data_IF_541957759619
#
_entry.id   IF_541957759619
#
_cell.length_a   1.000
_cell.length_b   1.000
_cell.length_c   1.000
_cell.angle_alpha   90.00
_cell.angle_beta   90.00
_cell.angle_gamma   90.00
#
_symmetry.space_group_name_H-M   'P 1'
#
loop_
_entity.id
_entity.type
_entity.pdbx_description
1 polymer ?
#
# COMPACT_ATOMS: atom_id res chain seq x y z
N UNK A 1 -22.72 27.85 63.90
CA UNK A 1 -21.10 27.42 64.41
C UNK A 1 -20.51 27.37 63.03
N UNK A 2 -19.43 28.44 62.62
CA UNK A 2 -18.34 29.24 63.19
C UNK A 2 -17.34 28.33 63.51
N UNK A 3 -16.15 28.98 62.72
CA UNK A 3 -14.81 28.39 62.57
C UNK A 3 -14.05 29.06 61.53
N UNK A 4 -13.82 30.39 61.67
CA UNK A 4 -12.45 30.80 60.83
C UNK A 4 -11.73 30.51 61.30
N UNK A 5 -10.20 30.65 60.18
CA UNK A 5 -9.36 30.90 60.31
C UNK A 5 -8.44 31.00 58.84
N UNK A 6 -8.17 32.12 58.54
CA UNK A 6 -6.88 32.74 58.23
C UNK A 6 -5.37 32.24 58.05
N UNK A 7 -4.48 32.36 56.53
CA UNK A 7 -3.47 33.75 56.92
C UNK A 7 -2.78 32.44 56.44
N UNK A 8 -2.16 33.02 55.09
CA UNK A 8 -0.73 33.28 54.49
C UNK A 8 0.09 32.18 53.76
N UNK A 9 0.39 33.50 52.81
CA UNK A 9 1.34 33.42 51.74
C UNK A 9 1.86 32.69 50.65
N UNK A 10 1.55 33.24 49.79
CA UNK A 10 1.62 33.33 48.15
C UNK A 10 3.08 33.33 48.05
N UNK A 11 4.26 32.29 47.50
CA UNK A 11 5.01 32.73 46.94
C UNK A 11 4.96 32.93 45.27
N UNK A 12 5.19 33.86 44.43
CA UNK A 12 5.25 34.23 43.21
C UNK A 12 6.62 33.13 42.95
N UNK A 13 6.60 32.35 41.46
CA UNK A 13 7.55 31.68 40.94
C UNK A 13 7.39 32.87 39.98
N UNK A 14 8.92 33.24 39.74
CA UNK A 14 9.28 34.32 38.69
C UNK A 14 9.70 33.87 37.92
N UNK A 15 9.28 33.75 36.51
CA UNK A 15 9.97 33.22 35.67
C UNK A 15 10.84 33.97 35.03
N UNK A 16 12.17 32.78 34.99
CA UNK A 16 13.06 33.85 34.67
C UNK A 16 13.41 33.94 33.10
N UNK A 17 13.77 35.03 32.63
CA UNK A 17 13.32 35.30 31.00
C UNK A 17 15.27 34.80 30.63
N UNK A 18 15.47 33.44 29.85
CA UNK A 18 16.90 33.19 29.96
C UNK A 18 17.11 33.57 28.24
N UNK A 19 17.46 34.34 27.25
CA UNK A 19 18.39 35.16 26.79
C UNK A 19 18.46 33.66 25.62
N UNK A 20 17.64 33.89 24.72
CA UNK A 20 17.60 33.25 23.59
C UNK A 20 19.03 33.46 22.51
N UNK A 21 20.44 32.87 22.78
CA UNK A 21 21.57 33.37 22.35
C UNK A 21 21.26 32.35 20.72
N UNK A 22 21.48 33.21 19.86
CA UNK A 22 21.73 33.21 18.00
C UNK A 22 23.19 32.21 17.99
N UNK A 23 22.13 30.98 18.10
CA UNK A 23 23.36 30.12 16.76
C UNK A 23 23.30 30.00 15.61
N UNK A 24 24.36 31.11 15.05
CA UNK A 24 24.43 30.91 13.54
C UNK A 24 24.98 29.39 12.75
N UNK A 25 24.00 28.75 12.42
CA UNK A 25 24.05 27.72 12.23
C UNK A 25 25.11 27.82 10.05
N UNK A 26 26.51 27.95 10.74
CA UNK A 26 27.03 27.98 9.65
C UNK A 26 27.80 26.28 9.76
N UNK A 27 27.20 25.15 8.57
CA UNK A 27 27.10 24.54 7.78
C UNK A 27 26.31 23.24 7.88
N UNK A 28 25.41 23.72 7.07
CA UNK A 28 24.28 22.48 6.85
C UNK A 28 24.68 21.88 5.90
N UNK A 29 25.97 21.26 5.53
CA UNK A 29 26.59 20.25 4.41
C UNK A 29 27.10 19.20 5.38
N UNK A 30 27.27 19.76 6.94
CA UNK A 30 28.30 18.84 7.78
C UNK A 30 26.61 18.20 9.11
N UNK A 31 25.84 18.73 9.14
CA UNK A 31 24.87 18.64 9.59
C UNK A 31 23.94 17.25 8.58
N UNK A 32 23.52 17.44 7.45
CA UNK A 32 23.40 16.21 6.22
C UNK A 32 23.93 14.93 6.10
N UNK A 33 25.72 14.93 7.00
CA UNK A 33 26.76 13.93 6.48
C UNK A 33 25.89 13.55 7.81
N UNK A 34 26.11 14.32 9.09
CA UNK A 34 26.09 13.08 10.14
C UNK A 34 24.64 12.55 10.52
N UNK A 35 23.48 12.81 9.31
CA UNK A 35 22.31 12.65 9.29
C UNK A 35 22.55 11.02 8.95
N UNK A 36 22.93 11.33 7.38
CA UNK A 36 23.62 9.49 6.69
C UNK A 36 24.07 8.99 6.60
N UNK A 37 25.18 9.27 7.96
CA UNK A 37 26.01 8.12 8.53
C UNK A 37 25.52 7.60 9.53
N UNK A 38 24.47 7.70 10.27
CA UNK A 38 23.90 7.38 11.56
C UNK A 38 22.45 6.31 11.20
N UNK A 39 22.19 6.65 9.48
CA UNK A 39 21.22 5.43 8.91
C UNK A 39 22.25 4.24 8.16
N UNK A 40 23.63 4.42 8.17
CA UNK A 40 24.01 3.05 7.54
C UNK A 40 23.39 2.02 8.40
N UNK A 41 22.70 0.74 8.26
CA UNK A 41 22.88 -0.03 8.84
C UNK A 41 23.99 -0.84 8.99
N UNK A 42 24.54 -1.22 10.15
CA UNK A 42 25.73 -2.27 10.00
C UNK A 42 26.19 -3.56 9.57
N UNK A 43 26.39 -3.41 8.04
CA UNK A 43 26.19 -4.79 7.54
C UNK A 43 27.44 -5.35 8.44
N UNK A 44 26.51 -6.49 9.11
CA UNK A 44 27.24 -7.60 9.60
C UNK A 44 28.07 -8.70 8.70
N UNK A 45 29.16 -8.51 8.58
CA UNK A 45 30.21 -9.46 7.91
C UNK A 45 29.51 -11.32 8.34
N UNK A 46 28.93 -11.39 7.36
CA UNK A 46 28.04 -12.74 8.09
C UNK A 46 29.80 -13.69 7.56
N UNK A 47 30.63 -14.21 8.17
CA UNK A 47 31.71 -14.91 7.69
C UNK A 47 30.91 -16.39 8.20
N UNK A 48 31.29 -16.94 6.45
CA UNK A 48 30.86 -18.16 6.02
C UNK A 48 31.91 -19.08 6.76
N UNK A 49 30.97 -19.43 7.38
CA UNK A 49 32.19 -21.08 8.17
C UNK A 49 31.35 -22.34 6.76
N UNK A 50 32.21 -22.23 6.12
CA UNK A 50 32.45 -23.26 5.27
C UNK A 50 31.57 -24.61 5.89
N UNK A 51 30.37 -25.47 5.57
CA UNK A 51 30.01 -26.40 5.90
C UNK A 51 30.53 -27.05 4.79
N UNK A 52 30.96 -28.66 5.32
CA UNK A 52 31.55 -29.28 3.70
C UNK A 52 29.94 -30.20 3.15
N UNK A 53 30.72 -30.38 2.19
CA UNK A 53 29.34 -31.15 1.55
C UNK A 53 29.77 -32.00 1.43
N UNK A 54 28.40 -32.70 2.20
CA UNK A 54 27.83 -34.09 1.47
C UNK A 54 26.55 -33.77 0.90
N UNK A 55 27.02 -34.62 -0.52
CA UNK A 55 25.33 -35.08 -1.15
C UNK A 55 24.88 -35.72 -0.64
N UNK A 56 23.64 -35.60 -0.08
CA UNK A 56 22.56 -36.07 -0.04
C UNK A 56 21.46 -35.89 -0.39
N UNK A 57 20.91 -36.67 -1.58
CA UNK A 57 19.44 -36.74 -2.32
C UNK A 57 18.07 -35.90 -1.66
N UNK A 58 17.94 -35.23 -2.61
CA UNK A 58 16.31 -34.49 -2.79
C UNK A 58 15.44 -34.22 -1.63
N UNK A 59 16.34 -33.41 -0.52
CA UNK A 59 15.83 -32.66 0.66
C UNK A 59 15.50 -31.00 0.24
N UNK A 60 14.62 -30.93 0.01
CA UNK A 60 13.77 -29.40 -0.44
C UNK A 60 14.31 -28.71 1.20
N UNK A 61 15.36 -27.95 1.02
CA UNK A 61 15.49 -27.08 2.16
C UNK A 61 14.25 -26.21 2.31
N UNK A 62 13.85 -26.96 3.61
CA UNK A 62 12.61 -26.14 4.49
C UNK A 62 13.14 -25.17 5.26
N UNK A 63 13.72 -24.09 4.65
CA UNK A 63 13.77 -23.08 5.52
C UNK A 63 12.33 -22.42 5.74
N UNK A 64 11.64 -22.70 6.40
CA UNK A 64 10.23 -22.03 7.23
C UNK A 64 10.25 -21.95 8.45
N UNK A 65 9.21 -20.69 8.47
CA UNK A 65 8.94 -20.49 9.99
C UNK A 65 7.81 -21.38 10.47
N UNK A 66 6.89 -22.46 9.38
CA UNK A 66 5.55 -23.02 9.62
C UNK A 66 5.70 -24.53 8.50
N UNK A 67 6.82 -24.79 8.42
CA UNK A 67 6.69 -26.08 7.96
C UNK A 67 6.87 -26.15 6.00
N UNK A 68 6.41 -24.69 5.71
CA UNK A 68 5.69 -24.44 4.39
C UNK A 68 7.19 -24.64 3.38
N UNK A 69 7.57 -25.55 2.93
CA UNK A 69 8.35 -25.27 1.35
C UNK A 69 7.83 -25.05 0.28
N UNK A 70 8.53 -23.81 -0.27
CA UNK A 70 8.70 -22.69 -1.05
C UNK A 70 9.27 -23.29 -2.66
N UNK A 71 8.96 -22.92 -3.50
CA UNK A 71 9.86 -23.28 -4.60
C UNK A 71 11.18 -21.80 -4.59
N UNK A 72 12.14 -22.15 -4.56
CA UNK A 72 12.65 -20.86 -5.13
C UNK A 72 13.21 -20.35 -6.30
N UNK A 73 12.43 -19.35 -6.58
CA UNK A 73 11.98 -18.17 -7.53
C UNK A 73 14.09 -17.34 -8.33
N UNK A 74 14.05 -17.80 -9.19
CA UNK A 74 15.50 -17.56 -9.59
C UNK A 74 15.68 -15.92 -10.74
N UNK A 75 16.04 -15.33 -10.34
CA UNK A 75 15.91 -13.68 -11.23
C UNK A 75 16.57 -14.05 -12.55
N UNK A 76 16.83 -13.28 -13.40
CA UNK A 76 17.51 -13.56 -14.61
C UNK A 76 18.62 -13.59 -14.96
N UNK A 77 19.40 -12.81 -13.56
CA UNK A 77 20.74 -12.65 -13.00
C UNK A 77 21.16 -13.88 -12.81
N UNK A 78 20.78 -14.68 -12.32
CA UNK A 78 20.79 -15.99 -11.29
C UNK A 78 20.80 -15.62 -9.95
N UNK A 79 20.52 -14.69 -9.51
CA UNK A 79 20.13 -14.55 -8.13
C UNK A 79 18.53 -14.87 -7.60
N UNK A 80 19.00 -15.48 -6.03
CA UNK A 80 17.50 -15.63 -5.87
C UNK A 80 16.87 -14.92 -5.30
N UNK A 81 15.44 -14.50 -5.33
CA UNK A 81 14.64 -14.13 -5.41
C UNK A 81 14.32 -14.11 -3.59
N UNK A 82 14.90 -13.07 -2.66
CA UNK A 82 14.97 -13.34 -1.20
C UNK A 82 13.45 -12.96 -0.39
N UNK A 83 12.31 -12.62 -1.06
CA UNK A 83 11.49 -12.41 -0.50
C UNK A 83 10.30 -13.53 -0.72
N UNK A 84 9.66 -13.47 0.43
CA UNK A 84 8.17 -14.53 0.67
C UNK A 84 6.99 -13.44 0.79
N UNK A 85 6.04 -14.29 0.07
CA UNK A 85 4.38 -13.35 0.31
C UNK A 85 4.14 -13.93 1.17
N UNK A 86 3.78 -12.71 1.94
CA UNK A 86 3.02 -13.10 3.05
C UNK A 86 1.57 -14.04 3.17
N UNK A 87 1.34 -14.78 2.06
CA UNK A 87 -0.10 -15.11 1.32
C UNK A 87 0.61 -16.63 1.38
N UNK A 88 -0.22 -17.64 2.16
CA UNK A 88 0.44 -19.02 2.20
C UNK A 88 0.40 -19.48 0.87
N UNK A 89 1.24 -20.30 0.34
CA UNK A 89 1.64 -20.58 -1.13
C UNK A 89 0.05 -21.41 -1.73
N UNK A 90 -0.36 -22.56 -0.98
CA UNK A 90 -2.00 -22.74 -1.43
C UNK A 90 -2.57 -22.57 -1.52
N UNK A 91 -3.23 -21.25 -0.87
CA UNK A 91 -3.76 -20.27 -1.15
C UNK A 91 -4.65 -18.62 -1.76
N UNK A 92 -3.41 -18.73 -2.13
CA UNK A 92 -3.29 -17.77 -3.35
C UNK A 92 -3.83 -17.82 -4.50
N UNK A 93 -5.37 -17.07 -5.17
CA UNK A 93 -5.71 -17.29 -6.71
C UNK A 93 -6.06 -15.81 -7.22
N UNK A 94 -5.29 -15.40 -7.70
CA UNK A 94 -6.23 -14.37 -8.21
C UNK A 94 -7.28 -14.70 -9.35
N UNK A 95 -8.47 -13.73 -9.05
CA UNK A 95 -9.86 -14.55 -9.55
C UNK A 95 -9.69 -13.60 -10.95
N UNK A 96 -9.45 -13.93 -11.90
CA UNK A 96 -9.05 -13.11 -13.48
C UNK A 96 -10.51 -13.27 -14.60
N UNK A 97 -11.44 -13.70 -13.59
CA UNK A 97 -13.00 -14.19 -14.36
C UNK A 97 -13.85 -12.64 -13.41
N UNK A 98 -13.34 -12.33 -12.91
CA UNK A 98 -13.83 -10.85 -12.13
C UNK A 98 -14.63 -9.83 -13.22
N UNK A 99 -15.70 -9.63 -13.30
CA UNK A 99 -16.28 -8.36 -13.98
C UNK A 99 -15.82 -7.27 -13.93
N UNK A 100 -15.12 -7.12 -14.96
CA UNK A 100 -13.77 -6.02 -15.18
C UNK A 100 -15.51 -4.47 -15.65
N UNK A 101 -16.64 -4.47 -16.05
CA UNK A 101 -17.21 -3.97 -16.65
C UNK A 101 -18.08 -3.21 -16.02
N UNK A 102 -18.32 -3.69 -14.42
CA UNK A 102 -18.75 -3.19 -13.27
C UNK A 102 -18.42 -1.55 -13.34
N UNK A 103 -19.85 -1.36 -12.88
CA UNK A 103 -19.62 0.66 -12.41
C UNK A 103 -20.52 0.99 -11.70
N UNK A 104 -19.90 1.59 -10.36
CA UNK A 104 -20.97 2.03 -9.29
C UNK A 104 -21.39 3.50 -10.13
N UNK A 105 -22.68 3.63 -10.51
CA UNK A 105 -23.85 4.62 -10.94
C UNK A 105 -23.86 5.79 -9.93
N UNK A 106 -23.39 6.86 -10.06
CA UNK A 106 -23.71 8.21 -8.79
C UNK A 106 -24.64 8.30 -8.63
N UNK A 107 -25.44 7.84 -7.77
CA UNK A 107 -26.76 8.16 -7.24
C UNK A 107 -26.79 9.22 -5.75
N UNK A 108 -25.92 9.29 -5.16
CA UNK A 108 -26.47 10.09 -3.68
C UNK A 108 -25.05 11.74 -4.32
N UNK A 109 -25.89 12.38 -3.42
CA UNK A 109 -24.84 13.67 -3.56
C UNK A 109 -23.26 13.29 -3.10
N UNK A 110 -22.98 12.47 -2.19
CA UNK A 110 -21.81 11.96 -2.09
C UNK A 110 -21.19 10.92 -2.80
N UNK A 111 -21.69 10.24 -3.87
CA UNK A 111 -21.22 9.35 -4.85
C UNK A 111 -21.12 10.18 -5.71
N UNK A 112 -21.77 11.18 -6.02
CA UNK A 112 -21.29 12.26 -7.49
C UNK A 112 -20.16 13.39 -6.98
N UNK A 113 -20.11 13.72 -5.82
CA UNK A 113 -18.84 14.24 -5.50
C UNK A 113 -17.58 13.26 -5.33
N UNK A 114 -17.41 12.43 -4.81
CA UNK A 114 -16.72 11.44 -4.69
C UNK A 114 -15.94 11.05 -6.84
N UNK A 115 -17.46 10.81 -7.30
CA UNK A 115 -16.94 10.32 -8.55
C UNK A 115 -16.08 11.78 -9.67
N UNK A 116 -16.49 12.75 -8.99
CA UNK A 116 -16.01 13.92 -9.74
C UNK A 116 -14.44 14.40 -8.97
N UNK A 117 -14.51 14.04 -8.02
CA UNK A 117 -12.95 14.37 -7.30
C UNK A 117 -11.99 13.53 -7.71
N UNK A 118 -12.78 12.40 -8.04
CA UNK A 118 -11.49 11.36 -8.76
C UNK A 118 -11.30 11.67 -10.31
N UNK A 119 -12.45 12.05 -11.00
CA UNK A 119 -12.56 12.32 -12.42
C UNK A 119 -11.27 13.55 -12.65
N UNK A 120 -11.83 14.58 -11.87
CA UNK A 120 -10.98 15.78 -11.30
C UNK A 120 -9.24 15.12 -11.12
N UNK A 121 -8.96 14.35 -10.31
CA UNK A 121 -7.70 14.06 -10.04
C UNK A 121 -6.50 12.91 -11.18
N UNK A 122 -7.28 12.54 -12.13
CA UNK A 122 -7.01 11.92 -13.11
C UNK A 122 -6.98 12.88 -14.19
N UNK A 123 -7.03 14.12 -14.06
CA UNK A 123 -6.63 15.03 -15.39
C UNK A 123 -5.41 15.22 -15.33
N UNK A 124 -4.73 16.04 -13.74
CA UNK A 124 -3.70 16.01 -13.94
C UNK A 124 -2.00 14.38 -14.39
N UNK A 125 -2.54 13.61 -13.69
CA UNK A 125 -2.14 12.74 -13.98
C UNK A 125 -2.02 12.20 -15.75
N UNK A 126 -3.14 11.91 -16.38
CA UNK A 126 -3.14 11.79 -17.79
C UNK A 126 -2.54 12.50 -18.72
N UNK A 127 -2.35 13.99 -17.99
CA UNK A 127 -1.44 15.10 -18.87
C UNK A 127 0.08 15.15 -18.48
N UNK A 128 0.17 14.55 -17.17
CA UNK A 128 1.95 14.19 -17.00
C UNK A 128 2.06 12.91 -17.33
N UNK A 129 1.55 11.91 -17.15
CA UNK A 129 2.18 10.44 -17.77
C UNK A 129 1.52 10.28 -19.64
N UNK A 130 0.86 10.25 -20.01
CA UNK A 130 0.19 10.04 -21.08
C UNK A 130 -0.11 8.73 -21.07
N UNK A 131 0.80 8.36 -22.23
CA UNK A 131 1.28 6.67 -22.32
C UNK A 131 1.88 5.76 -21.82
N UNK A 132 2.92 6.70 -20.74
CA UNK A 132 3.60 6.00 -19.81
C UNK A 132 3.16 4.93 -18.81
N UNK A 133 2.33 4.26 -18.82
CA UNK A 133 1.89 3.61 -18.21
C UNK A 133 2.35 2.67 -17.30
N UNK A 134 3.81 2.33 -17.20
CA UNK A 134 4.47 1.59 -16.43
C UNK A 134 4.70 3.04 -15.35
N UNK A 135 5.47 3.98 -15.70
CA UNK A 135 5.59 4.85 -14.73
C UNK A 135 4.73 5.58 -13.98
N UNK A 136 3.52 5.74 -14.62
CA UNK A 136 2.27 5.94 -14.31
C UNK A 136 1.30 5.05 -12.97
N UNK A 137 1.59 3.95 -12.95
CA UNK A 137 1.55 2.86 -12.54
C UNK A 137 2.26 2.75 -10.90
N UNK A 138 3.33 2.59 -11.31
CA UNK A 138 4.70 2.46 -10.32
C UNK A 138 4.60 4.00 -9.24
N UNK A 139 4.27 5.14 -9.76
CA UNK A 139 3.66 6.49 -8.95
C UNK A 139 2.72 6.55 -7.93
N UNK A 140 1.50 6.07 -8.89
CA UNK A 140 0.10 6.01 -8.28
C UNK A 140 0.12 4.90 -7.02
N UNK A 141 0.70 3.92 -7.48
CA UNK A 141 0.82 2.48 -6.61
C UNK A 141 1.59 2.98 -4.89
N UNK A 142 2.45 4.08 -5.57
CA UNK A 142 3.61 4.67 -3.96
C UNK A 142 2.19 5.10 -2.83
N UNK A 143 1.11 5.31 -3.37
CA UNK A 143 0.26 5.84 -2.45
C UNK A 143 -1.33 4.80 -2.19
N UNK A 144 -1.78 4.13 -3.18
CA UNK A 144 -2.69 3.04 -3.30
C UNK A 144 -2.79 2.49 -2.45
N UNK A 145 -1.58 1.71 -1.25
CA UNK A 145 -1.35 0.90 0.17
C UNK A 145 -2.16 1.91 1.40
N UNK A 146 -2.33 3.47 0.99
CA UNK A 146 -2.92 4.27 2.13
C UNK A 146 -4.62 4.32 2.30
N UNK A 147 -4.96 4.14 1.79
CA UNK A 147 -6.36 3.68 1.58
C UNK A 147 -6.39 2.76 2.97
N UNK A 148 -6.32 1.55 2.60
CA UNK A 148 -6.16 0.34 3.53
C UNK A 148 -5.83 0.29 4.86
N UNK A 149 -4.76 0.63 4.81
CA UNK A 149 -3.69 0.71 5.72
C UNK A 149 -4.70 1.95 6.89
N UNK A 150 -4.69 3.10 6.19
CA UNK A 150 -5.74 4.02 6.88
C UNK A 150 -6.80 3.38 7.92
N UNK A 151 -8.42 2.73 6.85
CA UNK A 151 -8.96 2.09 7.05
C UNK A 151 -8.75 0.96 8.04
N UNK A 152 -7.74 -0.12 8.30
CA UNK A 152 -7.60 -0.66 9.01
C UNK A 152 -6.81 -0.79 10.43
N UNK A 153 -5.85 0.57 10.59
CA UNK A 153 -5.28 0.82 11.39
C UNK A 153 -6.75 1.45 12.32
N UNK A 154 -7.75 2.50 12.00
CA UNK A 154 -8.87 3.01 12.32
C UNK A 154 -9.80 2.08 12.99
N UNK A 155 -10.09 1.29 12.29
CA UNK A 155 -11.18 0.33 13.24
C UNK A 155 -10.21 -0.68 13.64
N UNK A 156 -9.08 -0.92 13.92
CA UNK A 156 -8.12 -1.88 15.23
C UNK A 156 -8.14 -1.13 16.34
N UNK A 157 -8.17 0.22 16.05
CA UNK A 157 -8.00 1.15 17.58
C UNK A 157 -9.81 1.33 18.15
N UNK A 158 -10.49 1.26 16.99
CA UNK A 158 -11.90 1.44 17.21
C UNK A 158 -12.34 -0.10 18.15
N UNK A 159 -12.00 -0.99 17.69
CA UNK A 159 -12.36 -2.45 17.69
C UNK A 159 -11.40 -2.78 19.20
N UNK A 160 -10.04 -2.34 19.72
CA UNK A 160 -10.12 -2.16 20.84
C UNK A 160 -10.48 -0.91 21.73
N UNK A 161 -11.37 0.10 21.44
CA UNK A 161 -11.41 0.46 22.49
C UNK A 161 -13.00 0.31 23.13
N UNK A 162 -13.78 -0.59 22.16
CA UNK A 162 -15.35 -0.73 22.03
C UNK A 162 -15.06 -2.47 22.44
N UNK A 163 -14.17 -2.71 22.32
CA UNK A 163 -13.83 -4.61 23.05
C UNK A 163 -14.93 -5.42 21.84
N UNK A 164 -15.56 -4.82 20.57
CA UNK A 164 -16.00 -5.45 19.73
C UNK A 164 -14.96 -6.06 18.46
N UNK A 165 -15.51 -6.66 17.71
CA UNK A 165 -14.73 -7.56 16.51
C UNK A 165 -14.91 -6.32 14.97
N UNK A 166 -14.22 -6.85 14.38
CA UNK A 166 -14.07 -6.38 13.33
C UNK A 166 -15.03 -6.75 12.19
N UNK A 167 -15.62 -7.36 12.15
CA UNK A 167 -16.12 -8.58 10.98
C UNK A 167 -15.15 -9.03 9.92
N UNK A 168 -14.28 -8.92 10.06
CA UNK A 168 -12.65 -9.19 9.28
C UNK A 168 -12.40 -8.25 8.27
N UNK A 169 -12.89 -7.20 8.29
CA UNK A 169 -12.74 -5.64 7.99
C UNK A 169 -11.30 -5.35 8.11
N UNK A 170 -10.47 -5.67 9.40
CA UNK A 170 -8.98 -5.60 9.54
C UNK A 170 -8.39 -5.69 8.51
N UNK A 171 -8.97 -7.26 8.22
CA UNK A 171 -7.63 -8.33 7.52
C UNK A 171 -7.87 -8.12 6.10
N UNK A 172 -9.41 -7.97 5.88
CA UNK A 172 -9.27 -7.44 4.33
C UNK A 172 -8.41 -6.01 3.87
N UNK A 173 -8.96 -4.91 4.67
CA UNK A 173 -7.95 -3.47 4.26
C UNK A 173 -6.80 -3.88 4.76
N UNK A 174 -6.03 -4.34 5.67
CA UNK A 174 -4.76 -4.95 5.17
C UNK A 174 -3.98 -5.52 4.47
N UNK A 175 -4.38 -6.57 3.98
CA UNK A 175 -4.47 -7.90 2.65
C UNK A 175 -4.83 -6.30 1.30
N UNK A 176 -5.57 -5.40 1.96
CA UNK A 176 -5.57 -4.89 0.19
C UNK A 176 -4.25 -3.88 0.17
N UNK A 177 -3.95 -3.53 1.09
CA UNK A 177 -2.78 -2.69 1.21
C UNK A 177 -1.63 -3.06 0.61
N UNK A 178 -1.48 -4.56 1.22
CA UNK A 178 -0.20 -5.79 1.21
C UNK A 178 -0.07 -5.80 -0.15
N UNK A 179 -0.93 -5.92 -1.18
CA UNK A 179 -1.06 -6.40 -2.21
C UNK A 179 -1.06 -4.84 -2.97
N UNK A 180 -1.76 -3.79 -2.86
CA UNK A 180 -0.99 -2.53 -3.73
C UNK A 180 0.02 -2.54 -3.01
N UNK A 181 0.78 -2.68 -2.43
CA UNK A 181 2.51 -2.51 -2.24
C UNK A 181 2.97 -3.54 -3.07
N UNK A 182 2.37 -4.91 -3.23
CA UNK A 182 3.15 -5.83 -4.29
C UNK A 182 2.77 -5.70 -5.64
N UNK A 183 1.56 -4.80 -6.03
CA UNK A 183 2.11 -3.96 -7.06
C UNK A 183 3.05 -3.06 -7.77
N UNK A 184 3.19 -1.71 -6.44
CA UNK A 184 4.08 -1.04 -6.67
C UNK A 184 5.92 -1.50 -6.54
N UNK A 185 5.69 -2.93 -5.87
CA UNK A 185 7.45 -3.64 -5.89
C UNK A 185 7.09 -4.39 -7.16
N UNK A 186 6.43 -4.61 -7.69
CA UNK A 186 6.41 -5.06 -9.27
C UNK A 186 6.69 -4.17 -10.17
N UNK A 187 6.10 -2.98 -10.08
CA UNK A 187 6.39 -2.15 -11.29
C UNK A 187 7.87 -1.33 -10.97
N UNK A 188 8.42 -1.39 -9.67
CA UNK A 188 9.65 -0.97 -9.42
C UNK A 188 10.73 -1.69 -10.18
N UNK A 189 10.39 -3.01 -9.69
CA UNK A 189 11.54 -3.91 -10.87
C UNK A 189 11.30 -4.22 -12.53
N UNK A 190 9.99 -3.19 -12.84
CA UNK A 190 10.02 -3.03 -14.40
C UNK A 190 10.81 -1.13 -14.89
N UNK A 191 10.36 -0.69 -13.95
CA UNK A 191 10.22 0.59 -14.60
C UNK A 191 11.12 1.28 -12.81
N UNK A 192 12.40 1.46 -13.26
CA UNK A 192 13.51 2.25 -12.65
C UNK A 192 13.24 3.60 -12.17
N UNK A 193 12.89 3.75 -11.08
CA UNK A 193 12.90 5.41 -11.16
C UNK A 193 13.87 6.65 -11.15
N UNK A 194 13.70 7.19 -11.66
CA UNK A 194 14.72 8.64 -11.78
C UNK A 194 14.30 9.34 -10.32
N UNK A 195 15.44 9.93 -9.94
CA UNK A 195 15.62 10.72 -8.75
C UNK A 195 14.44 11.85 -8.53
N UNK A 196 14.29 12.49 -9.45
CA UNK A 196 13.32 13.38 -9.22
C UNK A 196 11.26 12.76 -8.90
N UNK A 197 11.44 11.72 -9.53
CA UNK A 197 10.23 11.11 -9.52
C UNK A 197 10.13 10.73 -7.91
N UNK A 198 11.81 10.33 -7.16
CA UNK A 198 11.19 10.10 -6.25
C UNK A 198 10.82 11.05 -4.84
N UNK A 199 11.31 12.19 -4.84
CA UNK A 199 10.77 13.72 -4.76
C UNK A 199 9.52 13.93 -4.86
N UNK A 200 8.73 13.32 -6.15
CA UNK A 200 7.43 13.31 -6.31
C UNK A 200 7.02 12.50 -5.38
N UNK A 201 6.88 11.74 -5.24
CA UNK A 201 6.53 10.50 -4.28
C UNK A 201 6.09 11.02 -3.30
N UNK A 202 7.34 11.41 -2.43
CA UNK A 202 7.26 12.08 -1.46
C UNK A 202 6.25 12.94 -0.41
N UNK A 203 6.38 14.08 -1.92
CA UNK A 203 5.50 15.14 -1.81
C UNK A 203 4.04 14.52 -1.75
N UNK A 204 3.50 13.45 -2.68
CA UNK A 204 2.44 13.16 -2.93
C UNK A 204 2.24 11.87 -1.95
N UNK A 205 2.68 11.19 -1.32
CA UNK A 205 2.61 10.84 -0.27
C UNK A 205 2.29 11.58 0.90
N UNK A 206 2.73 12.62 1.39
CA UNK A 206 2.45 13.33 2.07
C UNK A 206 1.16 14.19 2.52
N UNK A 207 0.85 14.59 1.20
CA UNK A 207 -0.24 15.29 0.51
C UNK A 207 -1.81 14.32 0.80
N UNK A 208 -1.33 13.19 0.02
CA UNK A 208 -2.95 12.08 -0.03
C UNK A 208 -3.38 11.64 1.15
N UNK A 209 -1.74 10.71 1.86
CA UNK A 209 -1.86 10.52 3.36
C UNK A 209 -3.01 11.09 4.36
N UNK A 210 -2.14 12.37 4.24
CA UNK A 210 -3.15 12.99 5.35
C UNK A 210 -4.39 13.84 4.83
N UNK A 211 -5.16 14.10 3.78
CA UNK A 211 -6.01 14.03 3.22
C UNK A 211 -7.07 13.10 3.38
N UNK A 212 -6.84 11.92 2.92
CA UNK A 212 -7.41 10.62 3.25
C UNK A 212 -7.51 10.36 4.55
N UNK A 213 -6.49 10.25 5.27
CA UNK A 213 -7.25 10.23 6.82
C UNK A 213 -7.95 11.35 7.49
N UNK A 214 -7.77 12.38 6.86
CA UNK A 214 -8.99 13.14 7.87
C UNK A 214 -10.75 13.00 6.36
N UNK A 215 -10.65 12.77 5.47
CA UNK A 215 -11.53 12.01 4.92
C UNK A 215 -12.32 11.07 5.81
N UNK A 216 -11.96 9.67 5.95
CA UNK A 216 -11.93 8.99 6.41
C UNK A 216 -12.23 8.95 7.71
N UNK A 217 -11.47 9.73 8.26
CA UNK A 217 -12.30 10.21 10.01
C UNK A 217 -13.72 10.91 10.39
N UNK A 218 -13.53 11.74 9.18
CA UNK A 218 -14.66 12.51 8.73
C UNK A 218 -16.12 11.77 8.16
N UNK A 219 -15.78 10.83 7.08
CA UNK A 219 -16.94 10.21 6.53
C UNK A 219 -16.51 8.91 6.11
N UNK A 220 -16.03 7.66 6.69
CA UNK A 220 -15.64 6.87 6.09
C UNK A 220 -16.24 5.97 4.34
N UNK A 221 -17.58 6.61 4.85
CA UNK A 221 -18.58 5.76 3.80
C UNK A 221 -18.14 6.81 2.67
N UNK A 222 -18.02 8.04 2.64
CA UNK A 222 -16.79 8.95 1.70
C UNK A 222 -15.82 8.43 1.04
N UNK A 223 -15.00 8.08 2.06
CA UNK A 223 -13.48 7.43 1.77
C UNK A 223 -13.39 6.20 1.07
N UNK A 224 -14.28 5.26 1.54
CA UNK A 224 -14.28 3.90 0.61
C UNK A 224 -14.97 4.01 -0.65
N UNK A 225 -15.99 5.30 -0.45
CA UNK A 225 -16.59 5.24 -2.55
C UNK A 225 -15.54 6.26 -2.97
N UNK A 226 -14.73 6.87 -2.60
CA UNK A 226 -13.61 7.37 -3.40
C UNK A 226 -12.57 6.39 -3.53
N UNK A 227 -12.11 5.25 -2.90
CA UNK A 227 -11.43 4.56 -3.36
C UNK A 227 -12.09 3.54 -4.61
N UNK A 228 -13.66 2.75 -4.42
CA UNK A 228 -13.79 2.30 -5.07
C UNK A 228 -14.06 2.92 -6.57
N UNK A 229 -14.14 4.38 -6.72
CA UNK A 229 -14.01 4.53 -8.12
C UNK A 229 -12.84 5.27 -8.58
N UNK A 230 -11.44 5.16 -7.52
CA UNK A 230 -10.03 5.56 -7.84
C UNK A 230 -9.52 3.94 -8.50
N UNK A 231 -9.96 2.71 -8.03
CA UNK A 231 -9.80 1.13 -8.30
C UNK A 231 -10.61 1.18 -9.88
N UNK A 232 -11.85 1.77 -10.32
CA UNK A 232 -12.82 1.54 -11.66
C UNK A 232 -11.66 2.44 -12.53
N UNK A 233 -10.43 3.43 -12.04
CA UNK A 233 -9.72 4.69 -12.73
C UNK A 233 -8.83 3.25 -13.19
N UNK A 234 -8.27 2.79 -12.33
CA UNK A 234 -7.08 1.89 -12.26
C UNK A 234 -7.41 0.68 -13.23
N UNK A 235 -8.69 -0.08 -13.61
CA UNK A 235 -9.09 -1.11 -14.18
C UNK A 235 -8.70 -0.77 -15.70
N UNK A 236 -9.47 0.90 -15.43
CA UNK A 236 -9.90 1.48 -17.47
C UNK A 236 -7.58 1.54 -17.28
N UNK A 237 -6.85 2.43 -16.49
CA UNK A 237 -5.97 2.64 -17.00
C UNK A 237 -4.70 1.14 -17.73
N UNK A 238 -4.84 -0.11 -16.54
CA UNK A 238 -4.22 -1.08 -16.96
C UNK A 238 -5.10 -1.86 -18.05
N UNK A 239 -6.40 -1.83 -18.46
CA UNK A 239 -6.96 -2.03 -19.79
C UNK A 239 -6.24 -1.99 -20.69
N UNK A 240 -6.17 -0.44 -20.86
CA UNK A 240 -5.45 0.39 -21.82
C UNK A 240 -3.61 -0.01 -22.16
N UNK A 241 -3.17 -0.20 -21.02
CA UNK A 241 -1.59 -0.96 -20.70
C UNK A 241 -1.75 -1.93 -21.18
N UNK A 242 -2.89 -3.50 -21.38
CA UNK A 242 -2.85 -4.48 -21.89
C UNK A 242 -2.87 -4.14 -23.32
N UNK A 243 -3.59 -3.23 -23.95
CA UNK A 243 -3.89 -3.13 -25.28
C UNK A 243 -2.57 -2.24 -26.10
N UNK A 244 -1.86 -1.76 -25.64
CA UNK A 244 -0.59 -1.02 -25.63
C UNK A 244 0.55 -2.59 -26.01
N UNK A 245 0.32 -3.20 -25.19
CA UNK A 245 1.04 -4.81 -25.21
C UNK A 245 0.72 -5.37 -26.06
N UNK A 246 -0.68 -5.69 -26.14
CA UNK A 246 -1.06 -6.61 -27.75
C UNK A 246 -1.12 -5.67 -28.99
N UNK A 247 -1.06 -4.74 -28.77
CA UNK A 247 -0.67 -4.21 -30.22
C UNK A 247 0.83 -4.00 -30.48
N UNK A 248 1.94 -4.09 -29.82
CA UNK A 248 3.23 -3.71 -29.88
C UNK A 248 4.00 -2.77 -29.62
N UNK A 249 3.18 -1.79 -28.87
CA UNK A 249 3.74 -0.56 -28.38
C UNK A 249 4.45 -0.40 -27.15
N UNK A 250 4.39 -1.48 -26.61
CA UNK A 250 5.13 -1.94 -25.55
C UNK A 250 5.48 -3.51 -25.56
N UNK A 251 6.68 -3.81 -25.59
CA UNK A 251 7.51 -4.61 -25.26
C UNK A 251 6.91 -5.64 -24.23
N UNK A 252 6.16 -6.96 -24.47
CA UNK A 252 5.71 -7.59 -23.70
C UNK A 252 7.04 -8.84 -23.02
N UNK A 253 7.47 -8.07 -22.62
CA UNK A 253 8.83 -8.86 -21.62
C UNK A 253 8.30 -9.74 -20.38
N UNK A 254 9.85 -10.76 -19.57
CA UNK A 254 8.89 -11.99 -18.97
C UNK A 254 9.05 -11.20 -17.67
N UNK A 255 7.95 -11.72 -16.93
CA UNK A 255 7.54 -11.59 -15.77
C UNK A 255 8.35 -11.19 -14.63
N UNK A 256 8.37 -10.50 -13.62
CA UNK A 256 9.31 -10.16 -12.68
C UNK A 256 9.37 -11.41 -11.28
N UNK A 257 10.85 -12.35 -11.46
CA UNK A 257 10.66 -13.07 -10.07
C UNK A 257 9.40 -13.17 -8.84
N UNK A 258 9.27 -11.38 -8.57
CA UNK A 258 8.57 -10.72 -7.09
C UNK A 258 7.19 -11.29 -7.92
N UNK A 259 6.88 -10.78 -8.79
CA UNK A 259 5.09 -10.79 -9.55
C UNK A 259 5.27 -12.84 -9.91
N UNK A 260 6.01 -13.47 -10.48
CA UNK A 260 5.85 -14.95 -10.38
C UNK A 260 5.86 -15.54 -8.80
N UNK A 261 6.60 -15.10 -8.16
CA UNK A 261 6.25 -15.74 -6.48
C UNK A 261 5.13 -15.23 -5.78
N UNK A 262 4.39 -13.83 -6.20
CA UNK A 262 3.50 -13.06 -4.91
C UNK A 262 2.01 -14.05 -6.00
N UNK A 263 2.15 -13.71 -7.41
CA UNK A 263 0.59 -14.42 -8.03
C UNK A 263 0.73 -15.87 -8.70
N UNK A 264 1.36 -16.61 -8.05
CA UNK A 264 1.62 -17.53 -8.75
C UNK A 264 2.32 -18.10 -9.90
N UNK A 265 2.44 -17.75 -10.64
CA UNK A 265 2.20 -17.37 -12.20
C UNK A 265 3.37 -18.82 -12.58
N UNK A 266 3.22 -19.25 -13.76
CA UNK A 266 3.77 -19.99 -14.57
C UNK A 266 5.15 -19.47 -14.55
N UNK A 267 6.56 -19.96 -14.72
CA UNK A 267 7.70 -19.64 -14.62
C UNK A 267 7.96 -18.77 -16.39
N UNK A 268 7.47 -18.83 -17.04
CA UNK A 268 7.48 -18.50 -18.61
C UNK A 268 6.27 -17.11 -18.50
N UNK A 269 5.66 -16.67 -17.15
CA UNK A 269 4.70 -15.63 -17.23
C UNK A 269 5.73 -14.13 -18.08
N UNK A 270 4.70 -13.43 -18.18
CA UNK A 270 5.00 -12.58 -19.36
C UNK A 270 4.82 -11.23 -18.48
N UNK A 271 5.03 -9.65 -19.01
CA UNK A 271 4.37 -8.81 -18.90
C UNK A 271 2.92 -8.82 -18.69
N UNK A 272 2.37 -9.47 -19.58
CA UNK A 272 0.85 -9.04 -19.96
C UNK A 272 0.57 -10.05 -18.97
N UNK A 273 0.41 -11.13 -18.65
CA UNK A 273 0.17 -12.27 -17.52
C UNK A 273 0.15 -10.87 -16.14
N UNK A 274 1.25 -10.37 -15.89
CA UNK A 274 1.28 -9.68 -14.57
C UNK A 274 0.03 -8.82 -14.79
N UNK A 275 0.13 -7.54 -15.25
CA UNK A 275 -0.63 -6.66 -15.76
C UNK A 275 -2.22 -7.32 -15.88
N UNK A 276 -2.54 -8.38 -16.52
CA UNK A 276 -3.77 -9.10 -16.16
C UNK A 276 -4.13 -9.90 -14.80
N UNK A 277 -3.32 -10.22 -14.43
CA UNK A 277 -3.72 -10.52 -12.68
C UNK A 277 -3.86 -9.02 -11.68
N UNK A 278 -2.84 -8.19 -12.10
CA UNK A 278 -3.05 -7.07 -10.93
C UNK A 278 -4.49 -6.32 -11.16
N UNK A 279 -4.63 -6.03 -12.87
CA UNK A 279 -6.22 -5.46 -13.19
C UNK A 279 -7.28 -6.53 -12.35
N UNK A 280 -7.20 -7.56 -12.49
CA UNK A 280 -8.36 -8.30 -11.54
C UNK A 280 -8.13 -8.22 -9.98
N UNK A 281 -6.89 -8.14 -9.47
CA UNK A 281 -6.93 -7.32 -8.11
C UNK A 281 -7.48 -6.02 -7.68
N UNK A 282 -7.38 -4.71 -8.78
CA UNK A 282 -7.84 -3.77 -8.57
C UNK A 282 -9.75 -3.84 -8.70
N UNK A 283 -9.85 -5.13 -9.45
CA UNK A 283 -11.49 -4.98 -9.65
C UNK A 283 -12.25 -5.60 -8.49
N UNK A 284 -11.38 -6.48 -7.66
CA UNK A 284 -11.57 -6.95 -6.49
C UNK A 284 -11.42 -5.58 -5.27
N UNK A 285 -11.12 -4.63 -5.28
CA UNK A 285 -10.65 -3.36 -3.74
C UNK A 285 -11.94 -2.48 -4.75
N UNK A 286 -12.26 -2.45 -5.79
CA UNK A 286 -12.99 -1.24 -6.39
C UNK A 286 -14.39 -2.41 -5.86
N UNK A 287 -14.87 -3.59 -5.90
CA UNK A 287 -15.85 -4.43 -5.24
C UNK A 287 -16.25 -4.43 -4.22
N UNK A 288 -14.56 -4.35 -3.03
CA UNK A 288 -14.83 -4.75 -1.69
C UNK A 288 -14.71 -2.78 -1.19
N UNK A 289 -14.68 -1.74 -1.63
CA UNK A 289 -14.83 -0.61 -1.02
C UNK A 289 -15.99 0.05 -1.53
N UNK A 290 -16.79 -0.65 -2.59
CA UNK A 290 -17.79 0.40 -2.74
C UNK A 290 -19.48 -0.64 -2.14
N UNK A 291 -18.85 -1.65 -1.89
CA UNK A 291 -19.48 -2.54 -0.31
C UNK A 291 -19.33 -2.07 0.95
N UNK A 292 -18.04 -2.06 1.44
CA UNK A 292 -18.02 -1.02 2.50
C UNK A 292 -18.43 0.58 2.46
N UNK A 293 -18.47 0.85 1.19
CA UNK A 293 -19.45 1.78 1.05
C UNK A 293 -20.77 2.17 1.65
N UNK A 294 -21.58 1.30 0.95
CA UNK A 294 -22.72 0.83 0.85
C UNK A 294 -23.14 0.19 2.19
N UNK A 295 -23.06 -0.13 3.05
CA UNK A 295 -22.74 -0.53 4.29
C UNK A 295 -23.22 0.55 5.08
N UNK A 296 -22.25 1.50 5.09
CA UNK A 296 -22.10 2.95 5.21
C UNK A 296 -23.64 3.61 5.32
N UNK A 297 -23.90 3.76 4.28
CA UNK A 297 -25.00 3.87 3.31
C UNK A 297 -26.29 3.70 3.97
N UNK A 298 -26.19 2.57 4.01
CA UNK A 298 -27.76 1.54 5.10
C UNK A 298 -27.69 1.84 6.40
N UNK A 299 -26.42 3.23 7.18
CA UNK A 299 -26.57 3.51 8.31
C UNK A 299 -26.04 2.48 9.41
N UNK A 300 -25.32 1.28 8.50
CA UNK A 300 -24.43 0.08 9.36
C UNK A 300 -23.20 0.41 10.11
N UNK A 301 -22.67 -0.28 10.67
CA UNK A 301 -20.96 -0.54 10.81
C UNK A 301 -20.46 -1.67 10.18
N UNK A 302 -19.15 -1.33 9.40
CA UNK A 302 -18.62 -2.83 8.93
C UNK A 302 -18.72 -3.80 10.01
N UNK A 303 -18.55 -4.00 10.89
CA UNK A 303 -18.92 -5.27 11.79
C UNK A 303 -20.43 -5.64 11.69
N UNK A 304 -21.12 -4.96 11.43
CA UNK A 304 -22.29 -5.43 11.24
C UNK A 304 -22.40 -6.28 9.73
N UNK A 305 -21.76 -6.37 9.07
CA UNK A 305 -22.23 -6.58 7.67
C UNK A 305 -19.89 -7.70 7.71
N UNK A 306 -20.16 -8.67 7.32
CA UNK A 306 -18.88 -9.66 7.09
C UNK A 306 -18.12 -8.91 6.08
N UNK A 307 -17.12 -8.86 5.94
CA UNK A 307 -15.90 -8.81 4.72
C UNK A 307 -16.14 -10.03 4.16
N UNK A 308 -16.11 -9.60 2.62
CA UNK A 308 -16.26 -10.68 1.38
C UNK A 308 -15.14 -11.85 2.29
N UNK A 309 -15.00 -12.93 2.41
CA UNK A 309 -14.85 -13.83 1.93
C UNK A 309 -14.20 -14.31 0.72
N UNK A 310 -12.49 -15.08 0.37
CA UNK A 310 -11.85 -15.29 -0.64
C UNK A 310 -11.54 -14.28 -1.19
N UNK A 311 -11.16 -13.09 -1.10
CA UNK A 311 -10.38 -12.11 -1.32
C UNK A 311 -8.83 -12.32 -1.49
N UNK A 312 -8.67 -13.57 -2.11
CA UNK A 312 -7.18 -13.80 -2.44
C UNK A 312 -7.24 -14.96 -1.50
#
# INVERSE_FOLDING_TARGET
MQGRCNGGNCRRCIFSTTVVRSLRFRNRAAFWRAMTSKMAFPQKEIKEKSVSKTEKNGEVDVSSYCGISRPKIVRKDGTEWPWNSFVPWETYHADTAIDLSKHHVPKTFVDKVAYRTVKLLRIPTDIFFQRRYGCRAMMLETVAAVPGMVGGMLLHLRSLRKFEHSGGWVKALLEEAENERMHLMTMVELVRPKWYERLLVLTVQGVFFNAFFVLYVLSPKAAHRVVGYLEEEAIHSYTEFLKDIDSGAIENVPAPAIAIDYWRLPKDATLKDVITVIRADEAHHRDVNHFASDIHFQGKKLNEAPAPIGYH
#
